data_IF_606567722067
#
_entry.id   IF_606567722067
#
_cell.length_a   1.000
_cell.length_b   1.000
_cell.length_c   1.000
_cell.angle_alpha   90.00
_cell.angle_beta   90.00
_cell.angle_gamma   90.00
#
_symmetry.space_group_name_H-M   'P 1'
#
loop_
_entity.id
_entity.type
_entity.pdbx_description
1 polymer ?
#
# COMPACT_ATOMS: atom_id res chain seq x y z
N UNK A 1 9.42 -19.26 -1.82
CA UNK A 1 9.58 -17.78 -1.77
C UNK A 1 8.71 -17.28 -1.51
N UNK A 2 8.20 -16.16 -0.72
CA UNK A 2 7.16 -14.98 -0.82
C UNK A 2 7.51 -13.31 -1.04
N UNK A 3 6.33 -12.56 -1.27
CA UNK A 3 6.34 -11.69 -1.66
C UNK A 3 5.66 -10.50 -0.70
N UNK A 4 6.24 -9.45 0.03
CA UNK A 4 5.14 -8.93 0.00
C UNK A 4 4.70 -7.24 -0.61
N UNK A 5 3.38 -7.31 -0.55
CA UNK A 5 2.81 -6.44 -1.76
C UNK A 5 2.66 -5.04 -0.69
N UNK A 6 3.54 -3.43 -0.70
CA UNK A 6 2.55 -2.46 -0.22
C UNK A 6 1.74 -2.05 -1.18
N UNK A 7 0.61 -1.71 -0.65
CA UNK A 7 -0.68 -1.23 -1.09
C UNK A 7 -1.39 -0.82 -0.62
N UNK A 8 -1.15 1.01 -1.08
CA UNK A 8 -1.60 1.65 -0.29
C UNK A 8 -3.52 1.64 0.21
N UNK A 9 -3.57 2.17 1.28
CA UNK A 9 -5.18 1.67 1.97
C UNK A 9 -5.88 0.52 1.45
N UNK A 10 -5.07 -0.49 1.04
CA UNK A 10 -5.04 -1.95 0.11
C UNK A 10 -6.19 -2.07 -1.16
N UNK A 11 -6.21 -0.50 -1.41
CA UNK A 11 -7.26 -0.48 -2.88
C UNK A 11 -6.26 -0.76 -3.91
N UNK A 12 -6.89 -1.65 -4.30
CA UNK A 12 -6.55 -2.25 -5.66
C UNK A 12 -7.28 -2.19 -6.94
N UNK A 13 -6.78 -1.46 -7.99
CA UNK A 13 -7.94 -0.50 -9.10
C UNK A 13 -6.67 -1.07 -10.45
N UNK A 14 -7.50 -0.81 -11.76
CA UNK A 14 -7.04 -0.67 -12.72
C UNK A 14 -6.06 -1.22 -13.32
N UNK A 15 -4.97 -1.09 -13.78
CA UNK A 15 -3.94 -2.26 -14.63
C UNK A 15 -3.18 -3.00 -12.98
N UNK A 16 -3.13 -2.40 -11.95
CA UNK A 16 -2.49 -3.27 -10.47
C UNK A 16 -3.57 -4.45 -10.12
N UNK A 17 -4.61 -4.10 -10.37
CA UNK A 17 -5.36 -5.41 -9.88
C UNK A 17 -5.82 -6.78 -11.27
N UNK A 18 -5.25 -5.57 -12.24
CA UNK A 18 -5.30 -6.77 -13.66
C UNK A 18 -4.15 -7.51 -13.50
N UNK A 19 -3.06 -7.21 -13.22
CA UNK A 19 -1.78 -7.60 -13.46
C UNK A 19 -1.53 -8.46 -12.06
N UNK A 20 -2.04 -7.94 -10.91
CA UNK A 20 -2.37 -9.03 -9.91
C UNK A 20 -2.88 -10.27 -9.94
N UNK A 21 -3.89 -10.23 -10.77
CA UNK A 21 -4.96 -11.47 -10.92
C UNK A 21 -4.01 -12.39 -11.55
N UNK A 22 -3.39 -11.46 -12.57
CA UNK A 22 -2.98 -12.41 -14.08
C UNK A 22 -1.57 -13.57 -13.48
N UNK A 23 -0.72 -12.58 -12.74
CA UNK A 23 0.09 -13.08 -11.90
C UNK A 23 -0.31 -14.38 -11.00
N UNK A 24 -1.13 -14.06 -10.14
CA UNK A 24 -2.15 -15.40 -9.15
C UNK A 24 -2.13 -15.96 -10.12
N UNK A 25 -2.93 -16.07 -10.83
CA UNK A 25 -3.75 -17.18 -11.93
C UNK A 25 -2.95 -18.04 -12.55
N UNK A 26 -1.68 -17.22 -13.71
CA UNK A 26 -0.61 -18.10 -14.07
C UNK A 26 0.37 -18.91 -13.55
N UNK A 27 0.46 -18.53 -11.89
CA UNK A 27 1.39 -19.30 -10.98
C UNK A 27 0.80 -20.16 -10.32
N UNK A 28 -1.21 -20.06 -10.11
CA UNK A 28 -1.72 -20.52 -8.83
C UNK A 28 -1.00 -20.60 -7.64
N UNK A 29 -0.82 -18.99 -7.66
CA UNK A 29 -0.37 -18.67 -6.14
C UNK A 29 -1.24 -18.66 -4.57
N UNK A 30 -0.83 -19.24 -4.02
CA UNK A 30 -1.63 -18.62 -2.54
C UNK A 30 -1.43 -17.18 -2.61
N UNK A 31 -2.54 -16.35 -1.80
CA UNK A 31 -2.24 -15.43 -0.94
C UNK A 31 -3.00 -15.43 0.27
N UNK A 32 -1.87 -13.95 1.12
CA UNK A 32 -2.69 -13.27 2.23
C UNK A 32 -2.48 -12.37 2.46
N UNK A 33 -3.71 -11.60 2.87
CA UNK A 33 -4.34 -10.25 3.41
C UNK A 33 -3.01 -10.28 4.55
N UNK A 34 -3.12 -8.86 4.97
CA UNK A 34 -1.79 -8.10 6.26
C UNK A 34 -2.53 -7.93 7.06
N UNK A 35 -2.24 -7.47 8.33
CA UNK A 35 -3.75 -5.94 9.28
C UNK A 35 -3.02 -4.61 8.55
N UNK A 36 -2.43 -4.73 7.88
CA UNK A 36 -1.90 -3.49 7.81
C UNK A 36 -2.37 -3.00 5.73
N UNK A 37 -3.41 -3.50 6.04
CA UNK A 37 -3.88 -3.52 4.29
C UNK A 37 -3.20 -4.02 2.98
N UNK A 38 -2.29 -5.35 3.24
CA UNK A 38 -1.33 -5.14 2.23
C UNK A 38 -1.46 -6.95 1.79
N UNK A 39 -0.87 -7.28 0.37
CA UNK A 39 -1.22 -8.42 0.39
C UNK A 39 0.17 -9.28 -0.08
N UNK A 40 0.47 -10.54 0.37
CA UNK A 40 1.47 -11.46 0.23
C UNK A 40 1.45 -12.47 -0.50
N UNK A 41 1.77 -12.35 -1.63
CA UNK A 41 2.09 -13.35 -2.67
C UNK A 41 3.05 -14.76 -2.18
N UNK A 42 2.53 -15.98 -1.52
CA UNK A 42 2.95 -17.16 -1.00
C UNK A 42 3.08 -17.89 -2.36
N UNK A 43 4.33 -19.42 -1.88
CA UNK A 43 4.93 -20.57 -2.48
C UNK A 43 5.55 -20.02 -3.88
N UNK A 44 6.46 -18.74 -3.96
CA UNK A 44 6.93 -18.53 -5.33
C UNK A 44 8.09 -19.32 -5.58
N UNK A 45 7.98 -19.80 -6.78
CA UNK A 45 9.35 -20.84 -7.48
C UNK A 45 10.19 -19.48 -7.62
N UNK A 46 11.32 -19.68 -6.81
CA UNK A 46 13.01 -18.70 -7.50
C UNK A 46 13.02 -17.97 -8.83
N UNK A 47 12.39 -19.18 -9.62
CA UNK A 47 12.49 -19.15 -11.06
C UNK A 47 11.90 -17.71 -11.64
N UNK A 48 10.72 -17.13 -11.01
CA UNK A 48 9.45 -16.85 -11.31
C UNK A 48 9.91 -14.60 -10.82
N UNK A 49 11.01 -15.11 -10.23
CA UNK A 49 11.00 -13.94 -8.39
C UNK A 49 10.82 -13.06 -10.03
N UNK A 50 12.01 -12.85 -10.94
CA UNK A 50 12.45 -11.41 -12.03
C UNK A 50 11.20 -10.94 -12.66
N UNK A 51 10.52 -12.10 -13.33
CA UNK A 51 9.46 -11.93 -13.94
C UNK A 51 8.23 -11.63 -12.73
N UNK A 52 8.07 -12.06 -12.38
CA UNK A 52 6.81 -11.50 -11.26
C UNK A 52 7.03 -9.67 -10.78
N UNK A 53 8.56 -9.13 -10.19
CA UNK A 53 9.09 -8.02 -9.76
C UNK A 53 8.79 -7.13 -10.87
N UNK A 54 9.14 -7.60 -12.46
CA UNK A 54 9.13 -6.87 -13.28
C UNK A 54 7.67 -6.38 -13.61
N UNK A 55 6.90 -7.40 -13.55
CA UNK A 55 5.50 -7.15 -14.00
C UNK A 55 4.59 -5.99 -12.94
N UNK A 56 5.44 -6.40 -11.90
CA UNK A 56 3.96 -5.66 -10.49
C UNK A 56 5.21 -4.04 -10.61
N UNK A 57 6.48 -3.72 -11.18
CA UNK A 57 6.61 -2.29 -11.00
C UNK A 57 5.98 -2.00 -12.14
N UNK A 58 5.91 -2.31 -13.19
CA UNK A 58 5.26 -1.50 -14.66
C UNK A 58 3.83 -1.34 -14.36
N UNK A 59 3.05 -1.57 -13.12
CA UNK A 59 1.92 -1.37 -12.68
C UNK A 59 2.15 -0.05 -10.95
N UNK A 60 2.99 -0.07 -10.74
CA UNK A 60 3.25 1.05 -9.70
C UNK A 60 3.48 -0.01 -8.21
N UNK A 61 3.33 -1.28 -8.09
CA UNK A 61 3.46 -1.75 -7.08
C UNK A 61 4.94 -2.23 -6.84
N UNK A 62 5.80 -1.27 -6.20
CA UNK A 62 6.94 -1.07 -5.92
C UNK A 62 7.83 -2.03 -4.57
N UNK A 63 9.13 -2.27 -4.59
CA UNK A 63 9.42 -2.85 -3.53
C UNK A 63 9.43 -1.67 -2.02
N UNK A 64 9.46 -2.43 -1.13
CA UNK A 64 9.41 -1.16 0.00
C UNK A 64 10.57 0.12 0.30
N UNK A 65 11.77 -0.28 -0.35
CA UNK A 65 13.26 -0.18 -0.32
C UNK A 65 12.49 1.56 -1.27
N UNK A 66 11.69 1.53 -2.24
CA UNK A 66 11.28 2.68 -3.33
C UNK A 66 10.33 3.29 -2.84
N UNK A 67 9.46 3.36 -1.69
CA UNK A 67 8.45 3.47 -1.24
C UNK A 67 8.78 4.85 0.06
N UNK A 68 8.28 6.17 0.56
CA UNK A 68 8.57 6.61 1.50
C UNK A 68 7.77 5.57 2.60
N UNK A 69 8.98 5.41 3.30
CA UNK A 69 8.56 4.90 4.67
C UNK A 69 7.42 5.46 5.41
N UNK A 70 7.34 6.69 5.30
CA UNK A 70 5.44 7.19 5.87
C UNK A 70 4.17 5.91 5.22
N UNK A 71 4.45 6.02 3.90
CA UNK A 71 3.17 5.53 3.35
C UNK A 71 3.27 3.72 3.80
N UNK A 72 4.91 3.17 4.26
CA UNK A 72 4.38 1.97 4.43
C UNK A 72 3.83 1.62 5.21
N UNK A 73 3.97 2.15 6.69
CA UNK A 73 3.40 1.85 7.92
C UNK A 73 1.88 2.67 8.02
N UNK A 74 1.35 3.88 7.31
CA UNK A 74 0.33 4.21 6.85
C UNK A 74 -0.97 3.40 6.75
N UNK A 75 -2.07 3.78 7.29
CA UNK A 75 -3.59 3.46 7.06
C UNK A 75 -4.55 4.25 7.29
N UNK A 76 -5.16 4.24 5.69
CA UNK A 76 -6.38 4.83 5.84
C UNK A 76 -7.80 3.74 5.81
N UNK A 77 -9.00 4.09 6.67
CA UNK A 77 -10.44 3.75 6.51
C UNK A 77 -10.92 4.41 5.30
N UNK A 78 -11.91 3.39 4.90
CA UNK A 78 -12.53 3.73 3.26
C UNK A 78 -13.50 5.30 3.43
N UNK A 79 -13.95 5.49 4.58
CA UNK A 79 -14.53 6.39 4.63
C UNK A 79 -15.22 7.00 3.36
N UNK A 80 -15.59 8.49 3.30
CA UNK A 80 -16.02 8.76 2.16
C UNK A 80 -15.83 8.24 0.81
N UNK A 81 -16.63 8.24 -0.37
CA UNK A 81 -18.06 8.29 -0.09
C UNK A 81 -19.19 6.96 -0.16
N UNK A 82 -18.57 5.90 0.40
CA UNK A 82 -19.74 4.84 0.90
C UNK A 82 -20.00 4.75 2.20
N UNK A 83 -19.05 5.03 3.19
CA UNK A 83 -19.06 5.13 4.62
C UNK A 83 -20.25 5.95 5.11
N UNK A 84 -21.33 5.31 5.46
CA UNK A 84 -22.37 6.28 6.02
C UNK A 84 -22.05 6.93 7.40
N UNK A 85 -21.08 6.52 7.94
CA UNK A 85 -20.28 6.93 9.29
C UNK A 85 -19.62 8.02 9.08
N UNK A 86 -18.77 8.18 7.95
CA UNK A 86 -17.74 9.27 7.87
C UNK A 86 -18.41 10.99 7.87
N UNK A 87 -17.32 11.51 8.43
CA UNK A 87 -17.22 12.64 8.65
C UNK A 87 -16.83 13.48 7.95
N UNK A 88 -15.32 13.13 7.81
CA UNK A 88 -14.31 13.62 6.45
C UNK A 88 -13.92 12.27 5.94
N UNK A 89 -12.84 13.19 4.88
CA UNK A 89 -12.43 11.83 4.04
C UNK A 89 -11.23 11.03 4.73
N UNK A 90 -10.56 9.88 4.18
CA UNK A 90 -9.63 9.24 5.10
C UNK A 90 -8.61 8.33 3.92
N UNK A 91 -9.26 7.28 3.25
CA UNK A 91 -8.30 6.95 1.93
C UNK A 91 -7.98 7.70 1.01
N UNK A 92 -9.16 8.49 0.37
CA UNK A 92 -8.99 9.61 -0.61
C UNK A 92 -8.18 10.75 -0.41
N UNK A 93 -7.78 11.34 0.91
CA UNK A 93 -7.19 12.39 1.76
C UNK A 93 -6.09 11.55 1.84
N UNK A 94 -5.51 10.84 2.87
CA UNK A 94 -4.33 10.45 2.93
C UNK A 94 -2.89 10.83 2.07
N UNK A 95 -2.96 9.88 0.98
CA UNK A 95 -2.10 10.79 0.01
C UNK A 95 -1.16 11.93 0.36
N UNK A 96 -2.11 12.84 0.01
CA UNK A 96 -1.95 14.39 0.09
C UNK A 96 -1.04 14.45 1.28
N UNK A 97 -1.98 13.89 2.21
CA UNK A 97 -1.44 14.86 4.02
C UNK A 97 -0.01 13.69 3.89
N UNK A 98 0.35 12.42 3.57
CA UNK A 98 1.42 11.99 3.28
C UNK A 98 3.00 12.47 3.01
N UNK A 99 2.51 13.20 1.74
CA UNK A 99 3.58 14.02 1.13
C UNK A 99 3.76 15.38 1.86
N UNK A 100 2.68 16.19 2.43
CA UNK A 100 3.20 17.40 3.52
C UNK A 100 3.17 16.71 4.90
N UNK A 101 3.51 15.96 5.64
CA UNK A 101 4.31 15.39 6.41
C UNK A 101 5.65 15.48 6.05
N UNK A 102 5.78 14.72 4.95
CA UNK A 102 7.05 14.23 4.52
C UNK A 102 8.08 15.65 4.09
N UNK A 103 7.23 16.83 3.75
CA UNK A 103 7.93 18.15 3.43
C UNK A 103 7.68 18.71 4.52
N UNK A 104 7.32 18.63 5.57
CA UNK A 104 7.57 19.09 7.22
C UNK A 104 9.03 18.49 7.83
N UNK A 105 8.67 16.76 7.65
CA UNK A 105 10.02 16.15 7.98
C UNK A 105 11.26 16.81 7.31
N UNK A 106 11.47 17.38 6.05
CA UNK A 106 12.55 17.68 4.99
C UNK A 106 12.85 18.85 5.70
N UNK A 107 11.68 19.86 5.97
CA UNK A 107 11.88 21.23 6.39
C UNK A 107 12.21 21.50 7.74
N UNK A 108 12.31 20.42 8.88
CA UNK A 108 13.03 20.18 9.63
C UNK A 108 14.45 19.42 9.89
N UNK A 109 14.69 19.34 8.74
CA UNK A 109 16.43 19.09 8.81
C UNK A 109 16.55 17.30 8.84
N UNK A 110 15.02 16.72 9.10
CA UNK A 110 15.07 14.56 9.62
C UNK A 110 15.55 14.36 8.18
N UNK A 111 16.24 13.10 8.53
CA UNK A 111 16.52 12.21 6.97
C UNK A 111 15.13 11.38 6.39
N UNK A 112 15.69 11.35 5.06
CA UNK A 112 14.25 10.90 4.45
C UNK A 112 13.98 9.21 5.03
N UNK A 113 15.23 8.78 5.80
CA UNK A 113 14.75 7.68 6.10
C UNK A 113 13.59 7.30 7.66
N UNK A 114 13.78 8.64 8.01
CA UNK A 114 12.80 8.96 9.39
C UNK A 114 11.10 8.60 9.13
N UNK A 115 10.42 8.22 9.87
CA UNK A 115 9.16 7.83 9.87
C UNK A 115 8.39 7.46 10.92
N UNK A 116 6.97 8.03 11.20
CA UNK A 116 6.34 7.85 12.11
C UNK A 116 5.21 7.09 11.58
N UNK A 117 4.49 6.55 12.69
CA UNK A 117 2.88 5.97 12.11
C UNK A 117 1.44 6.44 11.83
N UNK A 118 1.20 6.67 10.82
CA UNK A 118 -0.23 7.41 10.80
C UNK A 118 -1.13 6.64 10.61
N UNK A 119 -2.13 6.97 11.19
CA UNK A 119 -3.71 6.69 11.05
C UNK A 119 -4.20 7.28 10.72
N UNK A 120 -5.26 7.52 9.86
CA UNK A 120 -6.38 7.92 9.54
C UNK A 120 -7.58 7.43 9.28
N UNK A 121 -8.87 7.96 10.44
CA UNK A 121 -10.02 7.56 9.97
C UNK A 121 -11.21 8.85 9.71
N UNK A 122 -11.83 8.43 8.84
CA UNK A 122 -13.30 9.49 8.91
C UNK A 122 -14.14 9.41 9.73
N UNK A 123 -14.14 9.24 11.05
CA UNK A 123 -15.12 9.29 12.09
C UNK A 123 -14.10 8.45 13.07
N UNK A 124 -14.72 8.56 14.37
CA UNK A 124 -14.43 7.97 15.84
C UNK A 124 -14.64 6.91 15.80
N UNK A 125 -15.09 6.19 15.16
CA UNK A 125 -15.27 4.67 15.11
C UNK A 125 -13.63 3.80 14.96
N UNK A 126 -12.77 4.34 14.93
CA UNK A 126 -11.21 3.36 14.63
C UNK A 126 -10.93 2.64 14.14
N UNK A 127 -11.83 2.11 12.93
CA UNK A 127 -11.48 0.85 11.96
C UNK A 127 -9.83 0.85 11.74
#
# INVERSE_FOLDING_TARGET
LFCGLHIDNGRLKGQAKETLREIIEKHNLSVRITPNQNMILCDIDPSWKESINAALSQVGILEPQYVDPLNITSMACPALPLCPLAIAEAESGIPDILKRVRAVIDKVGMGKEESVVIRITGCPNGC
#
